data_IF_903405521643
#
_entry.id   IF_903405521643
#
_cell.length_a   1.000
_cell.length_b   1.000
_cell.length_c   1.000
_cell.angle_alpha   90.00
_cell.angle_beta   90.00
_cell.angle_gamma   90.00
#
_symmetry.space_group_name_H-M   'P 1'
#
loop_
_entity.id
_entity.type
_entity.pdbx_description
1 polymer ?
#
# COMPACT_ATOMS: atom_id res chain seq x y z
N UNK A 1 -8.04 -18.79 13.29
CA UNK A 1 -8.62 -17.60 14.24
C UNK A 1 -8.54 -16.43 13.58
N UNK A 2 -9.60 -15.55 13.43
CA UNK A 2 -10.26 -14.00 13.60
C UNK A 2 -8.85 -13.52 13.76
N UNK A 3 -8.74 -12.36 12.80
CA UNK A 3 -7.62 -11.35 12.95
C UNK A 3 -8.35 -10.38 14.03
N UNK A 4 -7.95 -9.54 14.63
CA UNK A 4 -8.24 -8.44 16.13
C UNK A 4 -9.66 -7.30 14.79
N UNK A 5 -10.14 -7.31 15.29
CA UNK A 5 -10.72 -6.15 14.24
C UNK A 5 -10.50 -5.32 13.90
N UNK A 6 -10.73 -4.02 12.96
CA UNK A 6 -10.20 -2.94 12.88
C UNK A 6 -10.70 -1.91 13.42
N UNK A 7 -10.39 -0.66 13.77
CA UNK A 7 -10.34 0.14 14.38
C UNK A 7 -11.84 1.03 14.13
N UNK A 8 -12.11 1.51 15.43
CA UNK A 8 -13.23 1.74 15.52
C UNK A 8 -13.52 2.97 14.34
N UNK A 9 -14.99 2.75 13.95
CA UNK A 9 -15.56 3.52 12.37
C UNK A 9 -14.72 3.43 11.73
N UNK A 10 -14.05 1.76 10.81
CA UNK A 10 -13.26 1.39 10.04
C UNK A 10 -14.08 0.05 9.51
N UNK A 11 -14.16 -0.29 8.49
CA UNK A 11 -14.86 -1.43 7.92
C UNK A 11 -13.65 -1.64 6.81
N UNK A 12 -13.44 -3.06 6.45
CA UNK A 12 -12.25 -3.54 5.52
C UNK A 12 -13.69 -4.43 4.63
N UNK A 13 -13.40 -4.22 3.20
CA UNK A 13 -14.00 -4.87 2.13
C UNK A 13 -13.20 -4.97 0.91
N UNK A 14 -13.66 -5.76 0.41
CA UNK A 14 -12.85 -6.28 -1.13
C UNK A 14 -13.43 -4.93 -2.27
N UNK A 15 -11.99 -4.32 -2.96
CA UNK A 15 -12.82 -3.33 -3.89
C UNK A 15 -13.58 -3.40 -4.99
N UNK A 16 -13.76 -2.37 -4.99
CA UNK A 16 -14.76 -1.81 -6.33
C UNK A 16 -14.12 -1.15 -7.57
N UNK A 17 -14.03 -1.42 -8.55
CA UNK A 17 -14.19 -0.80 -9.54
C UNK A 17 -14.11 1.24 -9.35
N UNK A 18 -15.41 1.34 -8.81
CA UNK A 18 -15.63 3.19 -8.51
C UNK A 18 -14.02 3.14 -7.30
N UNK A 19 -13.93 2.60 -7.12
CA UNK A 19 -13.00 3.01 -5.75
C UNK A 19 -11.17 2.94 -6.01
N UNK A 20 -11.02 2.98 -7.47
CA UNK A 20 -9.55 2.83 -7.55
C UNK A 20 -9.12 4.58 -8.09
N UNK A 21 -10.33 5.45 -8.39
CA UNK A 21 -10.02 6.80 -8.61
C UNK A 21 -9.11 7.19 -6.83
N UNK A 22 -9.43 7.02 -6.14
CA UNK A 22 -9.53 7.18 -4.77
C UNK A 22 -8.19 6.73 -4.09
N UNK A 23 -8.21 5.13 -4.55
CA UNK A 23 -7.32 4.49 -3.85
C UNK A 23 -5.79 5.23 -4.52
N UNK A 24 -6.06 5.83 -5.89
CA UNK A 24 -4.79 6.50 -6.76
C UNK A 24 -4.47 7.74 -6.02
N UNK A 25 -5.67 8.63 -5.54
CA UNK A 25 -5.61 9.53 -4.55
C UNK A 25 -4.76 9.24 -3.52
N UNK A 26 -4.76 8.68 -2.73
CA UNK A 26 -4.49 8.14 -1.28
C UNK A 26 -3.01 7.65 -1.84
N UNK A 27 -3.13 7.36 -2.94
CA UNK A 27 -1.58 6.43 -3.24
C UNK A 27 -0.67 7.84 -3.23
N UNK A 28 -0.83 8.75 -4.39
CA UNK A 28 0.16 9.61 -4.49
C UNK A 28 0.31 10.73 -3.53
N UNK A 29 -0.76 10.95 -2.38
CA UNK A 29 -0.88 11.56 -1.28
C UNK A 29 0.65 10.67 0.04
N UNK A 30 0.50 9.56 -0.18
CA UNK A 30 1.18 8.57 0.81
C UNK A 30 2.29 8.34 0.45
N UNK A 31 2.57 8.62 -1.12
CA UNK A 31 4.06 7.91 -1.70
C UNK A 31 4.90 9.39 -1.76
N UNK A 32 3.91 10.71 -1.69
CA UNK A 32 4.72 11.96 -2.15
C UNK A 32 6.01 12.13 -0.86
N UNK A 33 6.06 12.04 -0.25
CA UNK A 33 7.24 11.75 0.96
C UNK A 33 8.44 11.29 0.59
N UNK A 34 8.09 10.10 0.40
CA UNK A 34 8.69 8.67 0.29
C UNK A 34 9.71 9.08 -1.07
N UNK A 35 8.52 9.82 -2.45
CA UNK A 35 9.33 10.19 -3.20
C UNK A 35 10.78 11.66 -3.50
N UNK A 36 10.08 11.94 -2.35
CA UNK A 36 10.74 13.44 -2.26
C UNK A 36 12.03 13.18 -1.35
N UNK A 37 12.11 11.84 -0.24
CA UNK A 37 13.46 11.72 0.05
C UNK A 37 14.11 10.56 -0.29
N UNK A 38 13.51 9.84 -1.60
CA UNK A 38 14.39 9.40 -2.81
C UNK A 38 15.30 10.29 -3.87
N UNK A 39 14.40 11.17 -4.07
CA UNK A 39 15.21 12.17 -4.53
C UNK A 39 16.83 13.41 -4.05
N UNK A 40 16.39 13.45 -2.95
CA UNK A 40 17.31 13.84 -2.06
C UNK A 40 18.26 12.93 -2.01
N UNK A 41 18.63 11.26 -1.72
CA UNK A 41 19.47 10.55 -2.12
C UNK A 41 20.13 10.09 -2.82
N UNK A 42 19.41 10.16 -4.04
CA UNK A 42 19.84 9.91 -5.29
C UNK A 42 20.34 11.28 -6.45
N UNK A 43 20.15 12.29 -5.79
CA UNK A 43 20.05 13.85 -6.14
C UNK A 43 19.34 14.00 -7.93
N UNK A 44 19.22 14.75 -8.27
CA UNK A 44 18.12 15.11 -8.97
C UNK A 44 18.31 14.68 -10.64
N UNK A 45 19.78 14.50 -11.03
CA UNK A 45 19.90 13.42 -12.43
C UNK A 45 19.35 12.32 -12.75
N UNK A 46 19.75 11.78 -11.36
CA UNK A 46 19.50 9.42 -11.26
C UNK A 46 18.45 10.17 -10.80
N UNK A 47 17.55 10.61 -9.98
CA UNK A 47 16.25 10.76 -9.79
C UNK A 47 15.68 10.68 -11.42
N UNK A 48 15.36 11.67 -11.59
CA UNK A 48 14.59 11.89 -13.03
C UNK A 48 14.68 10.55 -14.14
N UNK A 49 16.43 9.99 -14.04
CA UNK A 49 16.08 8.49 -15.06
C UNK A 49 15.57 7.62 -14.56
N UNK A 50 15.54 7.48 -13.60
CA UNK A 50 15.06 6.03 -12.83
C UNK A 50 13.59 6.53 -12.27
N UNK A 51 12.84 7.70 -12.72
CA UNK A 51 11.81 7.94 -11.83
C UNK A 51 10.89 8.76 -13.11
N UNK A 52 11.20 8.59 -14.56
CA UNK A 52 10.56 9.57 -15.55
C UNK A 52 9.16 10.35 -15.33
N UNK A 53 8.53 9.11 -14.63
CA UNK A 53 6.87 9.20 -14.67
C UNK A 53 6.66 9.73 -13.27
N UNK A 54 7.68 9.78 -12.27
CA UNK A 54 7.21 10.16 -10.95
C UNK A 54 6.03 9.32 -10.16
N UNK A 55 4.91 10.14 -9.44
CA UNK A 55 4.12 9.41 -8.79
C UNK A 55 3.29 9.37 -9.49
N UNK A 56 3.00 9.53 -10.94
CA UNK A 56 1.96 9.02 -11.88
C UNK A 56 2.54 7.40 -12.41
N UNK A 57 3.82 7.37 -12.20
CA UNK A 57 3.92 5.74 -12.45
C UNK A 57 3.37 5.12 -11.07
N UNK A 58 3.26 5.31 -10.05
CA UNK A 58 2.64 4.88 -8.91
C UNK A 58 1.20 4.41 -9.11
N UNK A 59 0.15 5.78 -9.39
CA UNK A 59 -1.03 5.68 -9.72
C UNK A 59 -1.43 4.65 -10.46
N UNK A 60 -0.35 4.39 -12.04
CA UNK A 60 -0.78 3.35 -12.92
C UNK A 60 -0.40 2.09 -12.30
N UNK A 61 0.58 1.86 -11.04
CA UNK A 61 0.56 0.24 -10.60
C UNK A 61 -0.62 0.11 -9.73
N UNK A 62 -1.07 1.16 -9.61
CA UNK A 62 -2.75 0.68 -8.55
C UNK A 62 -3.84 0.49 -9.76
N UNK A 63 -3.64 0.84 -11.00
CA UNK A 63 -4.88 0.70 -11.73
C UNK A 63 -4.31 -0.75 -12.41
N UNK A 64 -2.88 -1.04 -12.80
CA UNK A 64 -2.56 -2.19 -13.37
C UNK A 64 -3.55 -3.12 -12.01
N UNK A 65 -3.30 -3.13 -10.49
CA UNK A 65 -3.64 -4.28 -10.13
C UNK A 65 -5.31 -4.56 -10.10
N UNK A 66 -5.65 -3.22 -9.80
CA UNK A 66 -7.08 -3.60 -10.43
C UNK A 66 -7.83 -3.83 -11.83
N UNK A 67 -6.96 -3.69 -12.73
CA UNK A 67 -7.36 -4.27 -13.92
C UNK A 67 -6.99 -6.11 -14.19
N UNK A 68 -6.20 -6.31 -13.28
CA UNK A 68 -5.54 -7.59 -13.55
C UNK A 68 -6.24 -8.79 -12.14
N UNK A 69 -6.10 -8.23 -11.67
CA UNK A 69 -7.01 -9.17 -9.78
C UNK A 69 -7.55 -7.96 -9.42
N UNK A 70 -9.09 -7.41 -9.18
CA UNK A 70 -9.86 -6.99 -8.95
C UNK A 70 -9.99 -7.57 -7.25
N UNK A 71 -9.86 -8.48 -7.02
CA UNK A 71 -10.41 -9.42 -5.96
C UNK A 71 -9.31 -9.86 -5.06
N UNK A 72 -7.99 -9.18 -5.79
CA UNK A 72 -7.09 -8.80 -4.66
C UNK A 72 -6.84 -7.85 -4.24
N UNK A 73 -7.51 -6.78 -4.03
CA UNK A 73 -7.34 -5.57 -3.48
C UNK A 73 -8.87 -5.10 -2.62
N UNK A 74 -8.23 -4.69 -1.36
CA UNK A 74 -9.30 -4.63 0.27
C UNK A 74 -8.72 -3.23 0.13
N UNK A 75 -10.17 -2.29 0.57
CA UNK A 75 -9.96 -0.75 1.09
C UNK A 75 -10.44 -0.98 2.24
N UNK A 76 -10.38 -0.30 3.34
CA UNK A 76 -10.76 0.09 4.12
C UNK A 76 -11.34 1.83 4.23
N UNK A 77 -12.67 1.10 4.80
CA UNK A 77 -13.36 2.73 4.40
C UNK A 77 -14.00 3.02 5.77
N UNK A 78 -14.17 4.19 6.05
CA UNK A 78 -14.81 5.35 7.67
C UNK A 78 -15.82 5.40 7.36
N UNK A 79 -16.37 4.94 8.44
CA UNK A 79 -17.73 6.21 8.97
C UNK A 79 -17.62 6.56 10.44
N UNK A 80 -18.26 7.65 10.98
CA UNK A 80 -18.78 8.58 9.61
C UNK A 80 -17.48 9.38 8.89
N UNK A 81 -18.22 10.47 7.35
CA UNK A 81 -16.65 10.51 6.48
C UNK A 81 -16.02 11.32 7.71
N UNK A 82 -14.58 11.98 7.34
CA UNK A 82 -13.77 13.01 7.53
C UNK A 82 -13.97 14.12 7.80
N UNK A 83 -13.91 14.83 8.38
CA UNK A 83 -14.66 16.25 8.50
C UNK A 83 -13.79 17.00 7.09
N UNK A 84 -14.57 17.33 5.85
CA UNK A 84 -13.84 18.09 4.82
C UNK A 84 -14.47 17.53 3.75
N UNK A 85 -14.38 18.51 2.58
CA UNK A 85 -14.28 17.94 1.37
C UNK A 85 -14.21 16.63 0.93
N UNK A 86 -14.79 15.43 0.83
CA UNK A 86 -14.61 14.20 -0.19
C UNK A 86 -15.55 14.46 -1.63
N UNK A 87 -14.83 14.40 -2.47
CA UNK A 87 -14.72 14.79 -3.93
C UNK A 87 -14.54 13.21 -4.27
N UNK A 88 -15.86 12.45 -4.99
CA UNK A 88 -15.51 11.41 -6.05
C UNK A 88 -16.26 10.09 -5.34
N UNK A 89 -17.10 10.29 -4.49
CA UNK A 89 -17.75 8.76 -3.97
C UNK A 89 -19.05 9.29 -4.22
N UNK A 90 -20.82 8.55 -4.86
CA UNK A 90 -22.11 8.86 -4.15
C UNK A 90 -22.04 8.70 -2.61
N UNK A 91 -23.58 10.14 -2.65
CA UNK A 91 -23.41 10.66 -1.27
C UNK A 91 -23.77 10.37 -0.20
N UNK A 92 -24.11 8.68 -0.30
CA UNK A 92 -24.07 7.92 0.81
C UNK A 92 -23.55 6.40 1.02
N UNK A 93 -21.93 6.72 0.38
CA UNK A 93 -21.07 5.23 0.48
C UNK A 93 -19.78 5.81 1.25
N UNK A 94 -19.55 5.07 2.34
CA UNK A 94 -18.24 5.64 2.99
C UNK A 94 -16.81 5.69 2.26
N UNK A 95 -16.37 6.75 2.96
CA UNK A 95 -15.19 7.15 1.95
C UNK A 95 -14.16 6.16 2.41
N UNK A 96 -13.04 5.75 1.50
CA UNK A 96 -12.31 4.98 1.69
C UNK A 96 -11.16 5.74 1.92
N UNK A 97 -10.40 5.17 2.41
CA UNK A 97 -9.10 6.01 3.66
C UNK A 97 -7.91 5.24 3.44
N UNK A 98 -7.95 3.96 3.06
CA UNK A 98 -6.47 3.15 2.75
C UNK A 98 -6.93 1.98 1.90
N UNK A 99 -5.88 1.32 1.32
CA UNK A 99 -5.89 0.05 0.43
C UNK A 99 -4.87 -0.53 0.54
N UNK A 100 -4.66 -1.80 0.34
CA UNK A 100 -3.80 -3.22 0.49
C UNK A 100 -4.29 -3.69 -1.20
N UNK A 101 -2.91 -4.06 -1.84
CA UNK A 101 -3.17 -5.29 -2.78
C UNK A 101 -2.22 -6.01 -2.40
N UNK A 102 -2.39 -7.48 -3.04
CA UNK A 102 -1.65 -8.61 -2.63
C UNK A 102 -2.11 -9.70 -3.74
N UNK A 103 -1.20 -10.40 -3.98
CA UNK A 103 -0.75 -11.56 -4.97
C UNK A 103 -0.48 -12.96 -4.35
N UNK A 104 -1.40 -14.37 -4.91
CA UNK A 104 -1.33 -15.22 -4.35
C UNK A 104 -0.43 -16.25 -5.28
N UNK A 105 0.54 -16.89 -4.64
CA UNK A 105 1.69 -17.72 -5.54
C UNK A 105 1.21 -19.06 -5.11
N UNK A 106 0.26 -19.75 -5.57
CA UNK A 106 0.01 -21.00 -4.59
C UNK A 106 0.79 -22.49 -5.49
N UNK A 107 1.82 -22.11 -6.43
CA UNK A 107 3.15 -23.04 -6.54
C UNK A 107 4.28 -22.86 -5.68
N UNK A 108 4.37 -21.34 -5.22
CA UNK A 108 5.51 -21.67 -3.96
C UNK A 108 4.57 -21.70 -2.46
N UNK A 109 3.52 -21.51 -2.38
CA UNK A 109 2.57 -21.08 -1.43
C UNK A 109 2.76 -20.00 -0.88
N UNK A 110 3.60 -18.94 -1.27
CA UNK A 110 3.61 -17.54 -0.86
C UNK A 110 2.55 -16.42 -1.17
N UNK A 111 1.83 -15.54 -0.11
CA UNK A 111 1.60 -14.95 -0.34
C UNK A 111 1.72 -13.42 -0.22
N UNK A 112 1.90 -12.43 -1.19
CA UNK A 112 2.88 -11.39 -0.89
C UNK A 112 1.69 -10.41 -0.85
N UNK A 113 1.88 -9.41 -0.22
CA UNK A 113 1.59 -7.86 -0.28
C UNK A 113 2.31 -6.80 -0.62
N UNK A 114 1.28 -6.38 -2.03
CA UNK A 114 1.99 -5.09 -2.58
C UNK A 114 1.54 -3.93 -2.61
N UNK A 115 1.02 -2.92 -3.36
CA UNK A 115 0.89 -1.85 -3.05
C UNK A 115 -0.05 -1.51 -1.95
N UNK A 116 0.19 -0.56 -1.11
CA UNK A 116 -0.51 -0.18 0.06
C UNK A 116 0.00 1.33 0.39
N UNK A 117 -1.53 2.15 1.08
CA UNK A 117 -1.59 2.96 1.37
C UNK A 117 -2.70 3.64 2.65
N UNK A 118 -2.00 4.44 3.75
CA UNK A 118 -3.49 5.31 4.10
C UNK A 118 -3.81 6.63 4.19
N UNK A 119 -4.13 7.16 4.26
CA UNK A 119 -4.85 8.52 3.53
C UNK A 119 -3.96 9.21 4.64
N UNK A 120 -3.20 10.26 4.76
CA UNK A 120 -2.23 11.13 5.79
C UNK A 120 -3.46 11.44 6.74
N UNK A 121 -4.47 12.00 6.80
CA UNK A 121 -5.64 12.18 7.29
C UNK A 121 -6.36 11.32 8.41
N UNK A 122 -5.94 9.70 8.14
CA UNK A 122 -6.00 8.84 8.48
C UNK A 122 -4.92 7.30 9.17
N UNK A 123 -3.90 8.15 9.09
CA UNK A 123 -2.68 8.20 9.99
C UNK A 123 -2.67 7.41 10.66
N UNK A 124 -1.61 6.53 12.03
CA UNK A 124 -1.82 6.72 12.92
C UNK A 124 -2.73 5.86 14.21
N UNK A 125 -3.68 5.35 13.38
CA UNK A 125 -4.75 4.89 13.98
C UNK A 125 -5.03 3.08 13.74
N UNK A 126 -3.81 2.71 12.92
CA UNK A 126 -4.05 1.36 13.08
C UNK A 126 -4.52 0.82 12.06
N UNK A 127 -5.18 1.70 11.17
CA UNK A 127 -5.29 0.72 9.47
C UNK A 127 -4.86 -0.09 9.25
N UNK A 128 -3.25 0.53 9.02
CA UNK A 128 -2.46 -0.43 7.98
C UNK A 128 -1.98 -1.87 8.72
N UNK A 129 -2.26 -1.98 9.79
CA UNK A 129 -2.13 -3.15 10.81
C UNK A 129 -3.24 -4.18 10.50
N UNK A 130 -4.42 -3.38 10.34
CA UNK A 130 -5.69 -3.74 10.27
C UNK A 130 -5.84 -4.76 8.88
N UNK A 131 -5.69 -3.78 8.12
CA UNK A 131 -5.40 -4.17 6.61
C UNK A 131 -4.38 -5.53 6.26
N UNK A 132 -3.19 -5.70 7.06
CA UNK A 132 -2.31 -6.78 6.90
C UNK A 132 -2.67 -7.49 7.48
N UNK A 133 -3.45 -7.65 8.66
CA UNK A 133 -3.94 -8.77 9.66
C UNK A 133 -4.93 -9.81 8.54
N UNK A 134 -5.90 -8.67 7.80
CA UNK A 134 -7.34 -9.20 7.52
C UNK A 134 -6.22 -9.94 5.97
N UNK A 135 -5.55 -9.28 5.40
CA UNK A 135 -4.56 -10.19 3.91
C UNK A 135 -3.94 -11.33 4.69
N UNK A 136 -3.43 -11.33 5.69
CA UNK A 136 -2.76 -12.51 5.93
C UNK A 136 -3.76 -13.62 6.62
N UNK A 137 -5.35 -13.06 7.22
CA UNK A 137 -6.60 -14.29 6.71
C UNK A 137 -6.65 -14.84 6.02
N UNK A 138 -6.63 -13.54 4.49
CA UNK A 138 -6.99 -14.42 3.32
C UNK A 138 -5.99 -15.30 2.77
N UNK A 139 -4.95 -15.01 2.73
CA UNK A 139 -3.42 -15.65 2.53
C UNK A 139 -4.09 -17.26 3.13
N UNK A 140 -4.00 -17.69 4.36
CA UNK A 140 -3.92 -18.82 5.40
C UNK A 140 -5.44 -19.33 4.25
N UNK A 141 -6.55 -18.90 4.41
CA UNK A 141 -7.79 -19.52 3.96
C UNK A 141 -7.29 -19.58 2.52
N UNK A 142 -6.71 -19.51 1.60
CA UNK A 142 -5.80 -19.50 0.24
C UNK A 142 -4.81 -20.36 0.06
N UNK A 143 -4.56 -21.23 1.18
CA UNK A 143 -3.30 -22.43 1.76
C UNK A 143 -1.76 -21.64 1.76
N UNK A 144 -1.93 -20.38 1.45
CA UNK A 144 -0.40 -19.99 1.73
C UNK A 144 0.03 -20.38 3.22
N UNK A 145 1.44 -20.90 2.47
CA UNK A 145 2.34 -21.40 4.08
C UNK A 145 3.58 -20.08 4.62
N UNK A 146 3.89 -18.99 3.53
CA UNK A 146 4.49 -17.76 3.96
C UNK A 146 3.88 -16.77 3.08
N UNK A 147 3.79 -15.41 3.95
CA UNK A 147 3.20 -13.93 3.40
C UNK A 147 4.57 -13.08 3.40
N UNK A 148 4.89 -12.16 2.67
CA UNK A 148 6.25 -11.27 2.18
C UNK A 148 5.66 -10.36 1.91
N UNK A 149 6.73 -9.20 2.33
CA UNK A 149 6.25 -7.78 1.95
C UNK A 149 7.64 -7.42 1.42
N UNK A 150 7.71 -6.31 0.60
CA UNK A 150 8.85 -5.82 0.58
C UNK A 150 8.74 -4.03 0.96
N UNK A 151 9.50 -3.49 1.89
CA UNK A 151 9.69 -2.48 2.17
C UNK A 151 10.80 -1.67 2.17
N UNK A 152 11.19 -0.60 2.11
CA UNK A 152 12.67 -0.01 2.49
C UNK A 152 12.85 0.54 3.64
N UNK A 153 14.34 0.57 3.93
CA UNK A 153 14.83 0.84 4.98
C UNK A 153 15.28 2.21 5.56
N UNK A 154 14.68 3.40 4.92
CA UNK A 154 15.00 4.39 5.20
C UNK A 154 13.90 4.36 5.89
N UNK A 155 13.91 6.01 6.27
CA UNK A 155 12.84 6.07 7.54
C UNK A 155 11.68 6.84 7.08
N UNK A 156 11.50 7.29 5.74
CA UNK A 156 10.19 7.33 4.99
C UNK A 156 9.00 6.28 5.07
N UNK A 157 9.89 4.79 5.01
CA UNK A 157 8.98 3.78 5.21
C UNK A 157 9.21 3.20 6.68
N UNK A 158 9.94 3.73 7.71
CA UNK A 158 9.64 3.60 9.56
C UNK A 158 8.64 2.64 9.54
N UNK A 159 7.34 4.02 9.51
CA UNK A 159 5.83 3.51 9.88
C UNK A 159 5.43 2.25 9.19
N UNK A 160 5.59 2.12 7.98
CA UNK A 160 5.05 0.74 7.29
C UNK A 160 5.79 -0.55 7.95
N UNK A 161 7.41 -0.31 8.38
CA UNK A 161 8.15 -1.41 8.96
C UNK A 161 7.70 -1.29 9.82
N UNK A 162 7.38 -0.62 11.61
CA UNK A 162 6.44 -0.71 12.54
C UNK A 162 4.97 -1.31 12.14
N UNK A 163 4.36 -1.22 11.37
CA UNK A 163 2.79 -1.69 11.02
C UNK A 163 3.26 -2.99 10.67
N UNK A 164 3.79 -3.85 9.95
CA UNK A 164 4.25 -4.99 9.65
C UNK A 164 4.76 -6.13 10.57
N UNK A 165 5.71 -5.48 11.19
CA UNK A 165 5.72 -5.98 12.52
C UNK A 165 4.45 -5.87 13.58
N UNK A 166 4.06 -5.25 13.74
CA UNK A 166 2.83 -5.45 14.53
C UNK A 166 1.69 -6.01 13.81
N UNK A 167 1.37 -6.60 12.33
CA UNK A 167 0.80 -7.86 11.80
C UNK A 167 1.33 -9.02 12.03
N UNK A 168 2.99 -9.09 13.04
CA UNK A 168 3.72 -10.60 12.47
C UNK A 168 4.66 -10.59 11.59
N UNK A 169 5.15 -9.76 10.96
CA UNK A 169 5.89 -10.36 10.00
C UNK A 169 7.68 -9.57 11.05
N UNK A 170 8.36 -10.77 11.11
CA UNK A 170 9.66 -10.85 12.02
C UNK A 170 10.48 -11.04 11.59
N UNK A 171 10.99 -12.14 10.67
CA UNK A 171 12.27 -11.98 9.67
C UNK A 171 12.46 -11.52 8.65
N UNK A 172 13.86 -10.60 8.37
CA UNK A 172 13.78 -10.13 7.26
C UNK A 172 15.35 -10.65 6.42
N UNK A 173 15.50 -10.10 5.48
CA UNK A 173 16.76 -10.39 4.09
C UNK A 173 16.78 -8.82 3.86
N UNK A 174 17.36 -7.75 4.38
CA UNK A 174 18.10 -6.70 3.61
C UNK A 174 18.75 -6.57 2.79
N UNK A 175 18.46 -5.91 1.67
CA UNK A 175 19.11 -5.39 0.55
C UNK A 175 19.43 -4.16 0.26
N UNK A 176 20.43 -4.08 -0.75
CA UNK A 176 20.72 -2.22 -1.05
C UNK A 176 21.02 -2.54 -2.20
N UNK A 177 20.00 -1.34 -3.01
CA UNK A 177 20.59 -0.88 -4.68
C UNK A 177 21.43 -0.14 -5.04
N UNK A 178 22.59 -0.03 -5.92
CA UNK A 178 23.64 0.73 -6.14
C UNK A 178 23.16 0.93 -7.24
N UNK A 179 23.43 2.25 -7.85
CA UNK A 179 23.44 2.70 -8.74
C UNK A 179 24.75 4.08 -9.35
N UNK A 180 25.03 3.68 -11.02
CA UNK A 180 25.93 4.54 -11.36
C UNK A 180 25.30 5.10 -12.52
N UNK A 181 25.24 6.69 -12.97
CA UNK A 181 24.81 7.50 -14.08
C UNK A 181 26.28 6.60 -14.81
N UNK A 182 25.46 6.21 -16.28
CA UNK A 182 26.86 6.14 -17.29
C UNK A 182 26.72 7.23 -18.36
N UNK A 183 28.10 7.95 -18.91
CA UNK A 183 28.09 9.08 -19.51
C UNK A 183 28.12 8.30 -21.20
N UNK A 184 27.43 9.16 -21.89
CA UNK A 184 27.24 8.62 -23.29
C UNK A 184 28.86 8.67 -24.00
N UNK A 185 28.91 7.63 -24.29
CA UNK A 185 30.47 7.31 -25.14
C UNK A 185 30.23 8.39 -26.11
#
# INVERSE_FOLDING_TARGET
>A
MSGAPPPAGVALRPARPGDLPRCQEIAVAAWTPIYAHRRRLLGDSLFRKLQPQGLQRKAGEIARAFAAHPEWVVVATASPPPPGPVDGGGADAPPVVAFVTYQLDPERGVGTIGNNAVDPAWQGRGIATALYRHVLGVFRAAGMTVAAVTTGLDDAHAPARAAYHRAGFAAATPSVTLYQELEPG
#
